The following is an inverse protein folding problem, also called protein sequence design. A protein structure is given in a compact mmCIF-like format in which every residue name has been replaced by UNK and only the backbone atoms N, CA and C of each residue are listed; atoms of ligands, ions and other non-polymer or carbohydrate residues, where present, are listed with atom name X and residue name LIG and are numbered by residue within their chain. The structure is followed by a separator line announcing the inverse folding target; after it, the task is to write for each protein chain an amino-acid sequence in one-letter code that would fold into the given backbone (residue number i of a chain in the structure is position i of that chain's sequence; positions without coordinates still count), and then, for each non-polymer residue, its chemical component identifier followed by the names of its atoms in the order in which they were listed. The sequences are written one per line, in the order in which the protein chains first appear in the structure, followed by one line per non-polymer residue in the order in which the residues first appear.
data_IF_647065662899
#
_entry.id   IF_647065662899
#
_cell.length_a   1.000
_cell.length_b   1.000
_cell.length_c   1.000
_cell.angle_alpha   90.00
_cell.angle_beta   90.00
_cell.angle_gamma   90.00
#
_symmetry.space_group_name_H-M   'P 1'
#
loop_
_entity.id
_entity.type
_entity.pdbx_description
1 polymer ?
#
# COMPACT_ATOMS: atom_id res chain seq x y z
N UNK A 1 14.97 9.30 -1.33
CA UNK A 1 14.53 8.21 -1.95
C UNK A 1 13.33 8.47 -2.42
N UNK A 2 12.41 8.14 -1.41
CA UNK A 2 11.43 9.05 -1.77
C UNK A 2 10.58 10.06 -1.74
N UNK A 3 9.77 10.94 -2.24
CA UNK A 3 9.39 12.20 -1.76
C UNK A 3 9.06 12.44 -0.41
N UNK A 4 9.48 13.68 -0.05
CA UNK A 4 9.16 14.39 1.50
C UNK A 4 7.32 14.42 1.66
N UNK A 5 6.94 13.52 2.36
CA UNK A 5 5.39 13.93 2.27
C UNK A 5 5.26 15.08 3.36
N UNK A 6 5.69 15.74 3.98
CA UNK A 6 5.13 17.28 4.18
C UNK A 6 5.30 18.54 3.17
N UNK A 7 4.06 19.09 3.47
CA UNK A 7 4.19 20.22 2.21
C UNK A 7 3.20 19.53 1.11
N UNK A 8 2.65 18.38 1.22
CA UNK A 8 1.80 17.46 0.83
C UNK A 8 0.12 17.67 0.64
N UNK A 9 -0.51 18.58 1.73
CA UNK A 9 -1.44 18.16 2.61
C UNK A 9 -1.88 17.23 3.47
N UNK A 10 -1.12 16.30 3.64
CA UNK A 10 -1.54 14.87 4.27
C UNK A 10 -1.32 15.14 5.74
N UNK A 11 -2.75 14.35 6.13
CA UNK A 11 -2.77 14.34 7.52
C UNK A 11 -1.95 13.26 8.27
N UNK A 12 -2.16 13.50 9.52
CA UNK A 12 -0.51 12.15 10.07
C UNK A 12 -1.23 10.77 9.83
N UNK A 13 -2.59 10.73 9.79
CA UNK A 13 -3.26 9.56 9.38
C UNK A 13 -2.51 9.07 8.04
N UNK A 14 -2.64 10.02 7.84
CA UNK A 14 -2.83 9.47 5.70
C UNK A 14 -1.25 9.39 5.58
N UNK A 15 -0.05 10.34 6.40
CA UNK A 15 0.91 10.07 6.71
C UNK A 15 1.56 8.66 7.30
N UNK A 16 0.62 7.94 8.01
CA UNK A 16 0.58 6.30 8.28
C UNK A 16 0.77 5.80 7.41
N UNK A 17 -0.36 5.81 6.72
CA UNK A 17 -0.93 4.96 5.35
C UNK A 17 0.22 4.89 4.50
N UNK A 18 1.14 5.66 4.13
CA UNK A 18 2.11 5.91 3.11
C UNK A 18 2.55 4.99 3.61
N UNK A 19 3.78 5.76 5.46
CA UNK A 19 4.56 4.81 6.27
C UNK A 19 4.29 3.37 6.37
N UNK A 20 3.25 2.47 6.53
CA UNK A 20 2.96 1.63 6.03
C UNK A 20 3.28 0.88 4.43
N UNK A 21 2.95 1.36 3.65
CA UNK A 21 3.36 0.80 2.24
C UNK A 21 4.11 1.11 1.93
N UNK A 22 5.11 2.30 2.40
CA UNK A 22 6.98 2.08 2.46
C UNK A 22 7.67 0.69 2.96
N UNK A 23 6.95 0.38 4.43
CA UNK A 23 7.53 -0.73 5.01
C UNK A 23 7.21 -1.70 3.84
N UNK A 24 6.22 -1.81 3.35
CA UNK A 24 6.34 -3.54 2.47
C UNK A 24 6.64 -3.28 1.19
N UNK A 25 7.64 -2.02 1.18
CA UNK A 25 8.37 -2.39 -0.04
C UNK A 25 8.93 -3.42 -0.43
N UNK A 26 9.80 -3.65 0.78
CA UNK A 26 10.83 -4.70 0.32
C UNK A 26 10.13 -6.38 0.30
N UNK A 27 8.83 -6.14 1.17
CA UNK A 27 8.12 -7.44 0.91
C UNK A 27 6.88 -7.37 0.41
N UNK A 28 6.67 -6.98 -0.90
CA UNK A 28 4.84 -6.53 -1.35
C UNK A 28 4.62 -8.17 -1.86
N UNK A 29 3.06 -8.37 -1.38
CA UNK A 29 2.54 -8.88 -2.02
C UNK A 29 2.22 -9.27 -3.32
N UNK A 30 1.61 -10.51 -3.77
CA UNK A 30 1.26 -10.29 -5.44
C UNK A 30 0.13 -10.62 -5.68
N UNK A 31 -0.97 -9.30 -5.96
CA UNK A 31 -1.92 -9.78 -6.54
C UNK A 31 -2.56 -10.76 -7.13
N UNK A 32 -4.17 -10.32 -7.78
CA UNK A 32 -4.51 -11.40 -8.70
C UNK A 32 -3.87 -11.23 -10.46
N UNK A 33 -3.09 -10.52 -10.83
CA UNK A 33 -3.23 -10.37 -11.87
C UNK A 33 -1.69 -10.41 -11.70
N UNK A 34 -0.89 -10.83 -10.96
CA UNK A 34 0.74 -11.19 -10.40
C UNK A 34 1.61 -9.76 -10.24
N UNK A 35 0.92 -8.30 -9.61
CA UNK A 35 1.52 -7.33 -10.02
C UNK A 35 1.93 -7.48 -8.14
N UNK A 36 3.03 -6.86 -7.88
CA UNK A 36 3.44 -6.10 -6.72
C UNK A 36 2.60 -5.65 -6.26
N UNK A 37 1.71 -5.53 -4.76
CA UNK A 37 1.44 -4.16 -4.04
C UNK A 37 1.39 -4.44 -2.65
N UNK A 38 2.01 -3.40 -1.61
CA UNK A 38 1.96 -3.00 -0.78
C UNK A 38 0.95 -2.91 0.63
N UNK A 39 -0.16 -2.22 -0.11
CA UNK A 39 -0.88 -2.72 0.87
C UNK A 39 -1.95 -2.30 -0.36
N UNK A 40 -3.73 -3.41 0.06
CA UNK A 40 -4.87 -3.47 -0.36
C UNK A 40 -5.75 -2.43 0.67
N UNK A 41 -5.91 -1.16 0.19
CA UNK A 41 -6.60 -0.09 1.33
C UNK A 41 -8.14 -0.44 0.74
N UNK A 42 -8.99 -0.68 2.17
CA UNK A 42 -9.98 -0.84 2.04
C UNK A 42 -11.01 0.17 3.21
N UNK A 43 -12.08 0.42 2.73
CA UNK A 43 -12.60 1.71 3.20
C UNK A 43 -13.74 0.87 4.08
N UNK A 44 -14.19 1.22 5.22
CA UNK A 44 -15.30 0.46 6.35
C UNK A 44 -15.56 1.33 6.97
N UNK A 45 -17.01 1.48 7.58
CA UNK A 45 -17.63 2.34 7.94
C UNK A 45 -17.45 2.04 9.31
N UNK A 46 -16.79 3.36 10.46
CA UNK A 46 -16.84 2.76 11.88
C UNK A 46 -18.10 2.52 12.41
N UNK A 47 -18.18 1.17 13.37
CA UNK A 47 -19.65 0.85 13.85
C UNK A 47 -19.73 1.67 15.21
N UNK A 48 -19.10 1.97 16.11
CA UNK A 48 -18.77 2.53 17.74
C UNK A 48 -17.66 3.49 17.80
N UNK A 49 -18.14 3.60 19.04
CA UNK A 49 -16.95 4.75 19.19
C UNK A 49 -17.29 6.59 19.07
N UNK A 50 -15.88 6.91 19.10
CA UNK A 50 -16.52 8.39 19.05
C UNK A 50 -16.40 8.65 17.33
N UNK A 51 -15.93 7.72 16.59
CA UNK A 51 -16.26 7.95 15.01
C UNK A 51 -16.85 7.49 14.51
N UNK A 52 -17.97 7.16 15.52
CA UNK A 52 -19.21 5.87 14.38
C UNK A 52 -19.91 6.26 13.84
N UNK A 53 -20.17 6.17 12.41
CA UNK A 53 -20.63 6.50 11.08
C UNK A 53 -19.87 7.27 10.07
N UNK A 54 -18.40 7.08 10.72
CA UNK A 54 -17.16 7.60 9.29
C UNK A 54 -16.80 6.71 9.15
N UNK A 55 -16.14 6.50 8.31
CA UNK A 55 -15.19 5.70 7.65
C UNK A 55 -14.08 5.98 7.63
N UNK A 56 -12.85 5.02 7.34
CA UNK A 56 -11.80 4.51 7.91
C UNK A 56 -11.25 3.97 6.69
N UNK A 57 -10.04 3.93 6.21
CA UNK A 57 -8.95 3.23 5.27
C UNK A 57 -8.10 2.45 6.01
N UNK A 58 -8.12 1.57 6.03
CA UNK A 58 -7.16 0.21 6.62
C UNK A 58 -6.66 -0.63 5.90
N UNK A 59 -5.39 -1.28 5.94
CA UNK A 59 -5.09 -2.29 5.11
C UNK A 59 -6.18 -3.71 5.01
N UNK A 60 -6.73 -4.00 3.83
CA UNK A 60 -7.71 -5.30 3.67
C UNK A 60 -6.98 -6.95 3.53
N UNK A 61 -5.88 -6.34 3.04
CA UNK A 61 -4.37 -7.88 2.92
C UNK A 61 -4.04 -7.99 4.29
N UNK A 62 -4.36 -9.08 5.11
CA UNK A 62 -4.07 -9.18 6.48
C UNK A 62 -3.61 -10.52 6.79
N UNK A 63 -2.52 -11.31 7.34
CA UNK A 63 -2.35 -12.52 7.22
C UNK A 63 -2.47 -13.49 6.43
N UNK A 64 -1.49 -12.49 5.50
CA UNK A 64 -1.68 -13.77 3.92
C UNK A 64 -3.08 -13.25 3.28
N UNK A 65 -4.10 -12.83 3.20
CA UNK A 65 -5.13 -13.05 2.68
C UNK A 65 -5.96 -12.23 2.39
N UNK A 66 -6.78 -11.59 1.68
CA UNK A 66 -7.64 -10.37 1.57
C UNK A 66 -8.85 -10.72 2.38
N UNK A 67 -9.02 -9.52 3.24
CA UNK A 67 -10.50 -10.02 4.34
C UNK A 67 -11.71 -8.81 3.67
N UNK A 68 -12.98 -9.52 3.16
CA UNK A 68 -13.52 -8.87 2.67
C UNK A 68 -14.40 -8.40 3.27
N UNK A 69 -15.36 -9.46 4.96
CA UNK A 69 -15.97 -8.92 5.54
C UNK A 69 -15.39 -7.63 6.76
N UNK A 70 -16.42 -6.95 6.53
CA UNK A 70 -16.29 -5.41 7.14
C UNK A 70 -16.36 -5.90 8.66
N UNK A 71 -16.78 -6.56 9.47
CA UNK A 71 -16.56 -6.63 10.32
C UNK A 71 -15.46 -7.82 11.09
N UNK A 72 -15.26 -8.23 10.22
CA UNK A 72 -13.88 -8.81 10.40
C UNK A 72 -12.66 -8.02 10.48
N UNK A 73 -12.46 -6.90 9.42
CA UNK A 73 -11.98 -6.37 8.97
C UNK A 73 -11.49 -5.36 10.20
N UNK A 74 -12.86 -4.49 10.49
CA UNK A 74 -12.78 -3.66 12.31
C UNK A 74 -11.91 -4.40 12.89
N UNK A 75 -12.54 -5.57 13.33
CA UNK A 75 -11.71 -6.43 14.91
C UNK A 75 -10.39 -6.37 14.63
N UNK A 76 -9.82 -6.72 13.29
CA UNK A 76 -8.47 -6.35 13.63
C UNK A 76 -7.66 -5.33 13.46
N UNK A 77 -8.53 -4.03 12.96
CA UNK A 77 -7.52 -2.56 13.00
C UNK A 77 -8.18 -2.08 14.58
N UNK A 78 -9.68 -2.70 14.78
CA UNK A 78 -10.88 -1.66 16.05
C UNK A 78 -8.96 -0.86 16.85
N UNK A 79 -8.38 -1.74 17.68
CA UNK A 79 -7.19 -1.02 18.36
C UNK A 79 -6.60 0.08 17.34
N UNK A 80 -6.05 -0.12 16.31
CA UNK A 80 -5.25 1.02 15.66
C UNK A 80 -6.59 2.17 15.13
N UNK A 81 -7.82 1.73 14.81
CA UNK A 81 -8.73 2.83 14.27
C UNK A 81 -9.10 3.80 15.86
N UNK A 82 -9.28 3.04 17.28
CA UNK A 82 -9.68 3.67 18.26
C UNK A 82 -8.64 4.91 18.71
N UNK A 83 -7.81 4.50 18.44
CA UNK A 83 -6.10 5.47 18.77
C UNK A 83 -5.88 6.20 17.71
N UNK A 84 -6.61 6.33 16.11
CA UNK A 84 -6.05 7.52 15.44
C UNK A 84 -4.82 7.22 14.71
N UNK A 85 -4.94 6.02 14.21
CA UNK A 85 -3.37 5.91 13.75
C UNK A 85 -4.04 6.01 11.95
N UNK A 86 -5.12 5.29 11.85
CA UNK A 86 -5.73 5.30 10.79
C UNK A 86 -6.51 6.42 9.96
N UNK A 87 -6.24 6.74 8.71
CA UNK A 87 -6.93 7.95 8.15
C UNK A 87 -8.98 7.98 8.62
N UNK A 88 -9.54 8.45 9.00
CA UNK A 88 -10.94 9.10 9.12
C UNK A 88 -11.54 9.98 8.35
N UNK A 89 -12.65 9.57 7.27
CA UNK A 89 -13.58 11.05 6.44
C UNK A 89 -14.88 10.96 6.94
N UNK A 90 -15.11 11.94 6.65
CA UNK A 90 -16.79 11.94 6.96
C UNK A 90 -17.66 11.47 6.27
N UNK A 91 -16.93 11.03 4.70
CA UNK A 91 -18.33 10.50 3.95
C UNK A 91 -16.98 9.13 3.54
N UNK A 92 -18.05 7.84 2.39
CA UNK A 92 -17.14 7.32 1.64
C UNK A 92 -16.82 8.49 0.05
N UNK A 93 -17.85 8.91 -0.17
CA UNK A 93 -16.80 9.83 -1.46
C UNK A 93 -15.32 9.85 -1.33
N UNK A 94 -15.24 10.82 0.12
CA UNK A 94 -14.04 11.53 0.39
C UNK A 94 -12.91 10.97 0.76
N UNK A 95 -13.44 9.97 1.35
CA UNK A 95 -12.21 8.33 1.55
C UNK A 95 -11.78 7.89 0.54
N UNK A 96 -12.47 8.13 -0.98
CA UNK A 96 -12.27 7.22 -1.70
C UNK A 96 -11.40 8.53 -2.75
N UNK A 97 -11.79 9.44 -2.47
CA UNK A 97 -10.94 10.35 -3.31
C UNK A 97 -9.70 10.76 -2.79
N UNK A 98 -9.45 10.53 -1.51
CA UNK A 98 -8.45 10.94 -0.73
C UNK A 98 -7.55 9.63 -1.03
N UNK A 99 -7.98 8.15 -0.98
CA UNK A 99 -7.18 7.24 -1.26
C UNK A 99 -6.78 7.00 -2.91
N UNK A 100 -7.35 7.84 -3.63
CA UNK A 100 -6.81 7.68 -5.09
C UNK A 100 -5.92 9.29 -5.66
N UNK A 101 -5.99 9.49 -4.68
CA UNK A 101 -4.29 10.61 -4.23
C UNK A 101 -3.19 9.88 -3.70
N UNK A 102 -3.56 9.42 -2.86
CA UNK A 102 -2.66 8.45 -1.84
C UNK A 102 -2.12 7.76 -2.87
N UNK A 103 -2.31 6.76 -3.63
CA UNK A 103 -2.52 5.74 -4.20
C UNK A 103 -1.06 6.50 -5.72
N UNK A 104 -1.48 7.53 -5.59
CA UNK A 104 -0.27 8.07 -6.64
C UNK A 104 0.63 8.32 -6.06
N UNK A 105 1.05 8.89 -5.10
CA UNK A 105 1.99 8.88 -4.37
C UNK A 105 3.02 7.20 -4.01
N UNK A 106 1.68 6.24 -3.72
CA UNK A 106 2.28 5.15 -3.58
C UNK A 106 2.58 4.72 -4.77
N UNK A 107 2.24 4.48 -5.66
CA UNK A 107 2.75 4.12 -7.52
C UNK A 107 4.28 5.15 -7.57
N UNK A 108 4.50 5.95 -7.31
CA UNK A 108 5.77 6.78 -7.49
C UNK A 108 6.55 6.07 -6.80
N UNK A 109 6.45 6.01 -5.68
CA UNK A 109 7.54 5.27 -4.34
C UNK A 109 7.66 4.09 -5.09
N UNK A 110 6.54 3.20 -5.97
CA UNK A 110 7.20 1.81 -6.10
C UNK A 110 7.45 1.79 -7.15
N UNK A 111 7.59 2.75 -8.19
CA UNK A 111 8.38 2.76 -9.28
C UNK A 111 10.14 3.28 -9.24
N UNK A 112 10.10 4.02 -8.17
CA UNK A 112 11.45 4.12 -7.91
C UNK A 112 12.09 3.67 -7.48
N UNK A 113 11.57 2.64 -6.12
CA UNK A 113 12.29 1.68 -5.46
C UNK A 113 12.23 0.24 -6.35
N UNK A 114 11.78 0.06 -7.43
CA UNK A 114 11.75 -1.13 -8.49
C UNK A 114 12.88 -0.70 -9.07
N UNK A 115 12.92 0.96 -9.23
CA UNK A 115 14.18 1.19 -10.49
C UNK A 115 15.64 1.13 -9.83
N UNK A 116 15.47 1.56 -8.07
CA UNK A 116 16.53 1.37 -7.83
C UNK A 116 17.38 0.05 -7.28
N UNK A 117 16.55 -0.77 -6.92
CA UNK A 117 17.05 -1.96 -6.85
C UNK A 117 17.37 -2.88 -8.49
N UNK A 118 16.84 -2.39 -9.31
CA UNK A 118 17.56 -2.58 -10.64
C UNK A 118 18.93 -1.79 -10.93
N UNK A 119 19.36 -1.04 -10.19
CA UNK A 119 20.44 -0.11 -10.26
C UNK A 119 21.47 -0.74 -9.46
N UNK A 120 21.00 -1.35 -8.04
CA UNK A 120 21.74 -1.81 -7.55
C UNK A 120 22.65 -3.33 -8.08
N UNK A 121 21.63 -3.73 -9.03
CA UNK A 121 22.44 -5.33 -9.40
C UNK A 121 22.00 -5.51 -10.64
N UNK A 122 23.18 -4.57 -11.65
CA UNK A 122 22.91 -4.39 -13.09
C UNK A 122 23.55 -5.63 -13.69
N UNK A 123 24.55 -5.87 -12.92
CA UNK A 123 25.34 -7.28 -13.43
C UNK A 123 24.44 -8.33 -13.33
N UNK A 124 23.60 -8.79 -12.43
CA UNK A 124 23.01 -9.89 -12.15
C UNK A 124 22.00 -9.58 -13.03
N UNK A 125 21.41 -8.72 -13.25
CA UNK A 125 20.16 -8.52 -14.48
C UNK A 125 20.74 -8.96 -15.62
N UNK A 126 21.57 -8.14 -16.11
CA UNK A 126 22.64 -8.56 -17.39
C UNK A 126 22.92 -10.50 -17.54
N UNK A 127 23.44 -11.00 -16.44
CA UNK A 127 23.69 -12.04 -16.85
C UNK A 127 21.70 -13.41 -16.49
N UNK A 128 20.76 -12.33 -16.07
CA UNK A 128 19.81 -13.47 -16.49
C UNK A 128 18.89 -13.15 -17.57
N UNK A 129 19.60 -11.61 -17.89
CA UNK A 129 18.80 -11.79 -19.32
C UNK A 129 19.54 -12.59 -20.70
N UNK A 130 20.84 -12.66 -20.28
CA UNK A 130 21.36 -13.96 -20.96
C UNK A 130 20.80 -15.66 -20.80
N UNK A 131 20.62 -16.01 -19.56
CA UNK A 131 20.38 -17.43 -19.25
C UNK A 131 18.47 -17.12 -19.69
N UNK A 132 17.83 -16.49 -19.81
CA UNK A 132 16.98 -16.52 -20.35
C UNK A 132 16.34 -16.06 -21.41
N UNK A 133 17.12 -16.16 -22.58
CA UNK A 133 16.60 -16.00 -23.72
C UNK A 133 17.77 -17.23 -24.71
N UNK A 134 17.00 -17.79 -24.81
CA UNK A 134 17.68 -18.95 -25.61
C UNK A 134 18.54 -18.89 -26.30
N UNK A 135 18.21 -17.58 -27.37
CA UNK A 135 19.56 -17.58 -28.43
C UNK A 135 20.47 -16.83 -27.84
N UNK A 136 20.78 -16.65 -26.36
CA UNK A 136 22.02 -15.92 -26.31
C UNK A 136 22.94 -17.12 -25.32
N UNK A 137 21.91 -17.89 -25.07
CA UNK A 137 22.83 -19.50 -23.92
C UNK A 137 23.15 -20.31 -24.95
N UNK A 138 22.81 -20.44 -25.95
CA UNK A 138 23.40 -21.08 -26.49
C UNK A 138 23.57 -21.28 -27.46
N UNK A 139 23.52 -20.85 -27.88
CA UNK A 139 23.29 -21.35 -28.66
C UNK A 139 24.52 -20.93 -29.33
#
# INVERSE_FOLDING_TARGET
MFADLQGLGLTPQEINKVAYHRQNLGNPFINQEGKPMTIYATGIEIPEGKNKGKFVSVPGYVGGRIVTDEDQLYNIWKKDIQSGKWPVYETADQLNARDAWLHQIMDKDMAQYFEQQRLKQPYQQMESLFYQDPFLTIK
#
